data_IF_198561232319
#
_entry.id   IF_198561232319
#
_cell.length_a   1.000
_cell.length_b   1.000
_cell.length_c   1.000
_cell.angle_alpha   90.00
_cell.angle_beta   90.00
_cell.angle_gamma   90.00
#
_symmetry.space_group_name_H-M   'P 1'
#
loop_
_entity.id
_entity.type
_entity.pdbx_description
1 polymer ?
#
# COMPACT_ATOMS: atom_id res chain seq x y z
N UNK A 1 -0.37 -35.37 -16.26
CA UNK A 1 -0.42 -33.98 -15.31
C UNK A 1 -1.40 -33.13 -15.76
N UNK A 2 -2.29 -32.30 -14.92
CA UNK A 2 -3.30 -31.48 -14.48
C UNK A 2 -2.85 -30.31 -15.17
N UNK A 3 -2.78 -29.53 -15.44
CA UNK A 3 -2.37 -28.21 -16.25
C UNK A 3 -3.47 -27.65 -15.50
N UNK A 4 -3.39 -27.13 -14.29
CA UNK A 4 -4.48 -26.51 -13.48
C UNK A 4 -3.92 -24.57 -14.37
N UNK A 5 -4.61 -24.50 -15.44
CA UNK A 5 -4.96 -22.94 -16.21
C UNK A 5 -5.45 -22.33 -15.02
N UNK A 6 -5.18 -21.75 -13.38
CA UNK A 6 -5.92 -20.84 -12.96
C UNK A 6 -6.48 -19.57 -13.72
N UNK A 7 -7.29 -19.31 -13.65
CA UNK A 7 -8.53 -18.21 -14.21
C UNK A 7 -7.40 -16.99 -13.98
N UNK A 8 -7.04 -15.58 -14.85
CA UNK A 8 -6.24 -14.81 -14.41
C UNK A 8 -7.19 -13.78 -14.24
N UNK A 9 -7.60 -13.70 -13.25
CA UNK A 9 -8.03 -12.51 -12.07
C UNK A 9 -6.62 -11.23 -12.59
N UNK A 10 -6.85 -10.49 -13.60
CA UNK A 10 -5.65 -9.39 -14.07
C UNK A 10 -4.36 -10.13 -14.43
N UNK A 11 -3.56 -10.04 -15.15
CA UNK A 11 -2.07 -10.34 -15.66
C UNK A 11 -1.43 -9.64 -14.23
N UNK A 12 -0.20 -10.16 -14.19
CA UNK A 12 0.51 -9.91 -13.35
C UNK A 12 1.21 -8.39 -13.61
N UNK A 13 1.60 -8.06 -14.81
CA UNK A 13 1.87 -6.66 -15.35
C UNK A 13 0.00 -5.52 -15.07
N UNK A 14 -1.06 -5.94 -15.55
CA UNK A 14 -2.00 -5.55 -14.46
C UNK A 14 -2.09 -5.01 -13.48
N UNK A 15 -1.66 -5.93 -12.71
CA UNK A 15 -2.00 -5.76 -11.47
C UNK A 15 -0.63 -4.94 -10.69
N UNK A 16 0.53 -4.90 -11.51
CA UNK A 16 2.07 -4.20 -11.40
C UNK A 16 1.15 -2.68 -11.68
N UNK A 17 0.64 -2.09 -12.51
CA UNK A 17 0.13 -1.19 -12.95
C UNK A 17 -0.76 -0.27 -11.95
N UNK A 18 -1.84 -1.24 -11.74
CA UNK A 18 -2.59 -0.70 -10.95
C UNK A 18 -2.38 -0.72 -9.66
N UNK A 19 -1.20 -1.19 -9.12
CA UNK A 19 -0.39 -1.12 -7.49
C UNK A 19 0.10 0.25 -7.99
N UNK A 20 1.06 0.43 -8.77
CA UNK A 20 2.07 1.95 -9.49
C UNK A 20 0.71 3.05 -9.33
N UNK A 21 -0.27 2.65 -10.17
CA UNK A 21 -1.35 3.73 -9.92
C UNK A 21 -1.36 3.99 -8.21
N UNK A 22 -1.83 2.85 -7.60
CA UNK A 22 -3.11 3.13 -6.09
C UNK A 22 -1.61 4.02 -5.06
N UNK A 23 -0.50 3.79 -5.50
CA UNK A 23 0.69 3.80 -4.81
C UNK A 23 0.32 5.64 -5.32
N UNK A 24 0.73 5.81 -6.22
CA UNK A 24 1.40 7.52 -6.48
C UNK A 24 -0.24 8.47 -5.67
N UNK A 25 -1.27 7.37 -6.29
CA UNK A 25 -2.69 7.87 -5.78
C UNK A 25 -2.61 8.66 -4.43
N UNK A 26 -1.86 7.55 -3.44
CA UNK A 26 -1.61 7.44 -1.80
C UNK A 26 -0.56 8.83 -1.96
N UNK A 27 0.07 8.84 -2.17
CA UNK A 27 1.70 9.84 -2.41
C UNK A 27 0.87 11.03 -2.54
N UNK A 28 0.00 11.03 -3.55
CA UNK A 28 -0.17 12.72 -4.20
C UNK A 28 -1.28 12.85 -3.23
N UNK A 29 -2.40 11.94 -2.29
CA UNK A 29 -3.42 12.26 -1.65
C UNK A 29 -2.36 13.15 -0.20
N UNK A 30 -1.37 11.99 0.25
CA UNK A 30 -0.76 12.48 1.13
C UNK A 30 -0.07 13.63 1.49
N UNK A 31 0.72 14.29 0.16
CA UNK A 31 1.66 15.69 -0.04
C UNK A 31 0.96 16.78 -0.29
N UNK A 32 -0.60 16.45 -0.75
CA UNK A 32 -1.56 17.63 -0.69
C UNK A 32 -2.19 17.57 0.58
N UNK A 33 -2.23 16.79 1.73
CA UNK A 33 -2.90 17.02 2.92
C UNK A 33 -4.19 17.13 3.05
N UNK A 34 -4.72 15.65 1.67
CA UNK A 34 -6.34 15.20 1.58
C UNK A 34 -6.05 14.61 3.17
N UNK A 35 -7.35 14.07 3.60
CA UNK A 35 -7.67 13.40 4.78
C UNK A 35 -6.68 12.10 4.75
N UNK A 36 -6.35 11.66 5.93
CA UNK A 36 -5.23 10.61 5.93
C UNK A 36 -5.86 9.11 5.46
N UNK A 37 -7.31 9.20 6.14
CA UNK A 37 -7.79 8.08 5.82
C UNK A 37 -7.82 7.71 3.92
N UNK A 38 -7.84 8.64 3.19
CA UNK A 38 -7.96 8.18 2.18
C UNK A 38 -6.62 8.15 1.14
N UNK A 39 -5.38 9.01 1.78
CA UNK A 39 -4.16 7.93 1.45
C UNK A 39 -4.08 6.77 2.27
N UNK A 40 -4.61 6.02 3.45
CA UNK A 40 -4.89 4.92 3.96
C UNK A 40 -4.96 4.15 2.93
N UNK A 41 -6.59 4.51 2.99
CA UNK A 41 -7.37 3.43 1.59
C UNK A 41 -6.41 3.44 0.69
N UNK A 42 -5.53 3.98 -0.02
CA UNK A 42 -5.08 3.92 -1.69
C UNK A 42 -3.99 2.52 -1.58
N UNK A 43 -3.24 2.54 0.08
CA UNK A 43 -1.72 2.00 0.06
C UNK A 43 -2.77 0.29 0.64
N UNK A 44 -3.81 0.11 1.24
CA UNK A 44 -4.58 -0.80 1.63
C UNK A 44 -4.79 -1.25 0.69
N UNK A 45 -5.68 -1.01 -0.54
CA UNK A 45 -6.30 -1.09 -1.71
C UNK A 45 -4.73 -1.61 -2.66
N UNK A 46 -3.62 -1.03 -2.64
CA UNK A 46 -2.71 -1.49 -3.56
C UNK A 46 -2.00 -2.80 -2.63
N UNK A 47 -2.19 -3.01 -1.49
CA UNK A 47 -1.24 -4.45 -1.03
C UNK A 47 -2.94 -5.42 -1.08
N UNK A 48 -3.68 -5.44 -1.28
CA UNK A 48 -4.76 -5.78 -1.72
C UNK A 48 -5.02 -6.32 -2.97
N UNK A 49 -4.61 -5.55 -3.96
CA UNK A 49 -4.19 -6.12 -5.71
C UNK A 49 -3.25 -6.94 -5.51
N UNK A 50 -1.84 -6.42 -4.71
CA UNK A 50 -0.89 -7.24 -4.83
C UNK A 50 -1.06 -9.09 -3.81
N UNK A 51 -1.91 -8.78 -2.83
CA UNK A 51 -2.10 -10.14 -1.98
C UNK A 51 -2.96 -10.72 -3.71
N UNK A 52 -4.08 -10.65 -4.21
CA UNK A 52 -4.63 -10.92 -5.17
C UNK A 52 -3.80 -11.78 -6.84
N UNK A 53 -2.80 -11.12 -6.70
CA UNK A 53 -1.87 -11.25 -7.54
C UNK A 53 -0.45 -12.02 -6.89
N UNK A 54 -0.40 -12.23 -5.99
CA UNK A 54 0.92 -13.00 -5.53
C UNK A 54 1.81 -11.84 -5.55
N UNK A 55 1.99 -10.86 -5.48
CA UNK A 55 2.85 -9.79 -5.28
C UNK A 55 3.48 -9.56 -3.94
N UNK A 56 2.17 -9.81 -3.02
CA UNK A 56 2.05 -9.23 -1.94
C UNK A 56 3.80 -9.21 -1.14
N UNK A 57 4.77 -9.75 -1.28
CA UNK A 57 5.82 -10.08 -0.41
C UNK A 57 6.76 -8.88 -1.21
N UNK A 58 6.91 -8.56 -2.25
CA UNK A 58 8.00 -7.52 -2.63
C UNK A 58 6.67 -6.09 -2.34
N UNK A 59 5.24 -6.06 -2.46
CA UNK A 59 4.73 -4.96 -2.19
C UNK A 59 4.74 -4.48 -0.55
N UNK A 60 4.76 -5.38 0.22
CA UNK A 60 4.18 -4.63 1.81
C UNK A 60 4.84 -4.23 1.82
N UNK A 61 6.81 -3.99 1.80
CA UNK A 61 7.48 -3.45 3.22
C UNK A 61 7.56 -1.64 2.45
N UNK A 62 7.13 -1.58 1.26
CA UNK A 62 6.94 -0.56 0.76
C UNK A 62 5.58 0.72 1.56
N UNK A 63 4.11 -0.29 1.13
CA UNK A 63 3.35 0.12 2.03
C UNK A 63 3.56 0.47 3.10
N UNK A 64 3.77 -0.44 3.65
CA UNK A 64 4.06 -0.57 5.52
C UNK A 64 5.20 0.90 5.97
N UNK A 65 6.32 1.15 4.97
CA UNK A 65 6.50 2.47 5.06
C UNK A 65 5.89 3.41 5.06
N UNK A 66 4.62 3.79 4.02
CA UNK A 66 4.09 4.68 3.62
C UNK A 66 2.98 4.84 4.90
N UNK A 67 2.35 3.68 5.44
CA UNK A 67 1.33 4.42 6.53
C UNK A 67 2.38 4.26 7.44
N UNK A 68 3.52 4.30 8.05
CA UNK A 68 4.13 4.53 9.28
C UNK A 68 4.34 6.23 9.09
N UNK A 69 4.67 6.32 7.34
CA UNK A 69 5.11 7.60 7.35
C UNK A 69 3.63 8.91 7.43
N UNK A 70 2.61 7.99 6.99
CA UNK A 70 1.28 8.70 7.10
C UNK A 70 0.83 9.39 8.18
N UNK A 71 0.90 8.20 9.63
CA UNK A 71 0.92 8.12 11.15
C UNK A 71 1.70 9.20 11.78
N UNK A 72 2.86 9.54 11.08
CA UNK A 72 3.77 10.49 11.79
C UNK A 72 2.88 11.82 11.14
N UNK A 73 2.59 11.67 9.83
CA UNK A 73 1.98 13.26 9.88
C UNK A 73 0.58 13.34 10.23
N UNK A 74 0.06 12.31 10.67
CA UNK A 74 -1.50 12.65 11.25
C UNK A 74 -1.16 13.23 12.71
N UNK A 75 -1.84 14.85 12.85
CA UNK A 75 -1.88 15.12 14.04
C UNK A 75 -2.49 14.52 15.17
N UNK A 76 -1.98 14.36 16.18
CA UNK A 76 -2.25 13.50 17.65
C UNK A 76 -1.72 12.11 17.15
N UNK A 77 -1.06 11.88 16.67
CA UNK A 77 -0.01 10.65 16.84
C UNK A 77 0.81 10.53 17.87
N UNK A 78 0.93 9.49 18.90
CA UNK A 78 1.72 9.55 19.39
C UNK A 78 3.15 10.17 19.04
N UNK A 79 4.04 10.83 19.68
CA UNK A 79 5.58 10.70 19.35
C UNK A 79 5.77 9.48 19.99
N UNK A 80 6.37 8.97 19.76
CA UNK A 80 7.33 7.35 19.54
C UNK A 80 8.05 7.87 20.92
N UNK A 81 8.00 7.24 21.97
CA UNK A 81 8.30 7.47 23.54
C UNK A 81 10.15 7.57 23.14
N UNK A 82 10.74 8.89 23.65
CA UNK A 82 12.04 8.36 23.45
C UNK A 82 12.47 7.25 24.03
N UNK A 83 13.81 6.66 23.64
CA UNK A 83 14.62 5.19 23.82
C UNK A 83 14.51 5.62 25.72
N UNK A 84 14.26 4.53 26.22
CA UNK A 84 15.06 4.69 28.11
C UNK A 84 15.95 4.52 28.05
N UNK A 85 16.51 5.83 28.84
CA UNK A 85 18.09 6.17 29.16
C UNK A 85 18.61 4.95 29.77
#
# INVERSE_FOLDING_TARGET
MASTVTLLPMDQAGARERIQKLLVTGDNRMKQGVAPEKARGSYEQALEVAREAGLEESVRPLVEIRLADLERLTPGSPRSAPPAA
#
